data_IF_677186943821
#
_entry.id   IF_677186943821
#
_cell.length_a   1.000
_cell.length_b   1.000
_cell.length_c   1.000
_cell.angle_alpha   90.00
_cell.angle_beta   90.00
_cell.angle_gamma   90.00
#
_symmetry.space_group_name_H-M   'P 1'
#
loop_
_entity.id
_entity.type
_entity.pdbx_description
1 polymer ?
#
# COMPACT_ATOMS: atom_id res chain seq x y z
N UNK A 1 -6.30 13.83 9.23
CA UNK A 1 -4.32 14.19 9.62
C UNK A 1 -3.55 13.70 7.89
N UNK A 2 -2.43 13.93 8.25
CA UNK A 2 -1.44 13.42 6.85
C UNK A 2 -0.89 12.03 7.19
N UNK A 3 -1.41 11.46 5.97
CA UNK A 3 -1.36 9.64 6.20
C UNK A 3 0.35 9.63 5.89
N UNK A 4 0.40 8.90 6.74
CA UNK A 4 2.04 8.97 7.04
C UNK A 4 2.89 8.12 6.08
N UNK A 5 4.00 9.23 5.48
CA UNK A 5 4.81 9.00 4.16
C UNK A 5 4.28 10.11 3.33
N UNK A 6 3.25 10.69 3.48
CA UNK A 6 2.96 12.00 2.64
C UNK A 6 3.11 13.46 3.06
N UNK A 7 3.89 13.47 4.41
CA UNK A 7 4.17 14.82 4.58
C UNK A 7 4.86 15.64 4.38
N UNK A 8 5.65 15.10 3.33
CA UNK A 8 7.01 16.31 2.34
C UNK A 8 5.61 16.53 1.06
N UNK A 9 4.91 15.97 0.79
CA UNK A 9 3.66 16.36 -0.06
C UNK A 9 3.00 17.39 -0.12
N UNK A 10 2.46 17.11 1.89
CA UNK A 10 1.79 17.91 2.17
C UNK A 10 2.26 19.51 2.63
N UNK A 11 3.29 19.19 2.76
CA UNK A 11 3.83 20.99 3.51
C UNK A 11 4.12 21.31 1.98
N UNK A 12 4.76 20.83 0.90
CA UNK A 12 4.75 21.70 -0.20
C UNK A 12 3.44 21.49 -0.43
N UNK A 13 2.48 21.34 -0.10
CA UNK A 13 1.18 21.74 -0.46
C UNK A 13 0.81 23.22 -0.03
N UNK A 14 0.73 22.99 1.31
CA UNK A 14 1.17 23.95 2.61
C UNK A 14 1.50 25.43 2.38
N UNK A 15 3.15 25.31 1.57
CA UNK A 15 3.87 26.00 1.28
C UNK A 15 3.59 26.75 -0.05
N UNK A 16 2.59 26.03 -0.80
CA UNK A 16 2.23 27.08 -2.53
C UNK A 16 0.59 27.85 -2.18
N UNK A 17 0.22 27.18 -1.09
CA UNK A 17 -0.81 28.00 -0.74
C UNK A 17 -0.71 29.40 -0.07
N UNK A 18 0.63 28.90 0.83
CA UNK A 18 1.03 30.68 1.74
C UNK A 18 1.26 31.22 0.16
N UNK A 19 1.98 30.72 -0.65
CA UNK A 19 2.83 31.44 -1.55
C UNK A 19 1.28 32.31 -2.72
N UNK A 20 0.71 31.79 -2.73
CA UNK A 20 -0.58 32.19 -3.06
C UNK A 20 -1.58 33.52 -1.94
N UNK A 21 -1.31 33.30 -0.84
CA UNK A 21 -1.68 34.51 0.24
C UNK A 21 -2.78 33.74 0.63
N UNK A 22 -3.01 32.91 0.77
CA UNK A 22 -3.93 31.82 1.68
C UNK A 22 -3.62 32.01 3.17
N UNK A 23 -4.15 32.31 3.91
CA UNK A 23 -4.41 31.82 5.53
C UNK A 23 -4.56 30.29 5.56
N UNK A 24 -3.73 29.32 5.88
CA UNK A 24 -3.85 27.71 6.12
C UNK A 24 -3.49 27.41 7.54
N UNK A 25 -4.68 26.88 8.18
CA UNK A 25 -4.85 26.54 8.90
C UNK A 25 -4.79 24.60 9.47
N UNK A 26 -3.30 24.10 9.86
CA UNK A 26 -2.87 22.97 9.15
C UNK A 26 -2.59 22.14 10.63
N UNK A 27 -2.73 22.83 11.53
CA UNK A 27 -1.93 22.11 13.14
C UNK A 27 -3.07 21.48 13.47
N UNK A 28 -2.22 20.36 13.96
CA UNK A 28 -3.19 19.62 14.83
C UNK A 28 -4.21 20.32 16.02
N UNK A 29 -3.47 21.25 16.68
CA UNK A 29 -3.92 21.89 17.45
C UNK A 29 -5.41 21.97 17.74
N UNK A 30 -5.64 22.60 15.99
CA UNK A 30 -6.82 23.37 15.33
C UNK A 30 -7.78 22.43 15.53
N UNK A 31 -8.28 21.33 16.12
CA UNK A 31 -9.07 20.38 15.91
C UNK A 31 -10.05 20.11 14.59
N UNK A 32 -9.38 20.59 13.70
CA UNK A 32 -10.18 20.94 11.97
C UNK A 32 -10.28 19.35 11.73
N UNK A 33 -9.23 18.62 12.39
CA UNK A 33 -9.91 17.38 11.68
C UNK A 33 -10.11 15.93 13.07
N UNK A 34 -11.41 15.65 12.35
CA UNK A 34 -12.02 14.25 13.39
C UNK A 34 -11.55 13.05 12.62
N UNK A 35 -11.03 12.00 13.58
CA UNK A 35 -10.94 10.52 12.91
C UNK A 35 -12.04 10.34 12.59
N UNK A 36 -12.52 9.38 11.16
CA UNK A 36 -13.76 8.82 11.48
C UNK A 36 -13.76 7.49 11.99
N UNK A 37 -12.48 6.95 12.49
CA UNK A 37 -12.34 5.40 13.33
C UNK A 37 -12.95 5.69 14.57
N UNK A 38 -13.54 5.10 15.38
CA UNK A 38 -14.04 5.22 16.18
C UNK A 38 -13.35 4.51 16.73
N UNK A 39 -13.48 4.80 18.39
CA UNK A 39 -12.49 4.76 19.47
C UNK A 39 -13.08 3.38 20.20
N UNK A 40 -12.18 2.78 21.47
CA UNK A 40 -12.68 1.57 22.12
C UNK A 40 -13.78 1.73 22.47
N UNK A 41 -14.12 2.90 23.61
CA UNK A 41 -15.45 2.79 24.47
C UNK A 41 -16.88 3.26 23.18
N UNK A 42 -17.03 3.49 21.83
CA UNK A 42 -17.81 3.92 20.62
C UNK A 42 -18.15 2.55 20.49
N UNK A 43 -16.36 1.42 20.01
CA UNK A 43 -16.78 0.09 19.50
C UNK A 43 -17.71 -0.60 20.86
N UNK A 44 -17.48 -0.85 21.81
CA UNK A 44 -18.01 -1.37 23.15
C UNK A 44 -19.97 -0.74 23.41
N UNK A 45 -20.14 0.43 23.24
CA UNK A 45 -21.00 0.99 23.01
C UNK A 45 -22.24 0.26 21.91
N UNK A 46 -21.30 0.52 20.49
CA UNK A 46 -22.05 -0.19 18.96
C UNK A 46 -22.51 -1.67 19.85
N UNK A 47 -21.61 -2.66 20.34
CA UNK A 47 -21.78 -3.92 20.84
C UNK A 47 -22.51 -3.91 21.70
N UNK A 48 -22.68 -3.37 22.96
CA UNK A 48 -23.80 -2.93 23.75
C UNK A 48 -25.42 -3.32 23.35
N UNK A 49 -25.09 -2.23 22.18
CA UNK A 49 -26.73 -1.47 21.28
C UNK A 49 -27.14 -2.86 20.24
N UNK A 50 -26.06 -2.94 19.96
CA UNK A 50 -26.51 -3.75 18.63
C UNK A 50 -26.64 -5.24 19.58
N UNK A 51 -26.11 -5.78 20.27
CA UNK A 51 -25.81 -7.63 20.85
C UNK A 51 -26.33 -8.65 19.73
N UNK A 52 -25.15 -8.25 19.30
CA UNK A 52 -24.54 -9.27 17.74
C UNK A 52 -24.85 -10.70 18.32
N UNK A 53 -25.39 -11.85 17.70
CA UNK A 53 -25.35 -13.13 17.91
C UNK A 53 -24.18 -13.28 17.24
N UNK A 54 -23.30 -12.89 15.81
CA UNK A 54 -22.05 -13.13 15.50
C UNK A 54 -21.40 -12.19 15.29
N UNK A 55 -19.87 -12.18 15.93
CA UNK A 55 -19.29 -10.75 15.38
C UNK A 55 -17.79 -11.03 14.95
N UNK A 56 -17.64 -10.61 13.35
CA UNK A 56 -16.82 -10.60 12.22
C UNK A 56 -16.13 -8.75 12.47
N UNK A 57 -14.71 -9.09 12.86
CA UNK A 57 -14.24 -8.01 12.67
C UNK A 57 -13.25 -7.88 11.62
N UNK A 58 -13.49 -6.53 10.65
CA UNK A 58 -12.86 -6.47 9.37
C UNK A 58 -12.05 -5.03 9.20
N UNK A 59 -11.50 -4.72 8.47
CA UNK A 59 -10.80 -3.61 8.28
C UNK A 59 -9.70 -3.46 8.51
N UNK A 60 -8.48 -3.61 8.78
CA UNK A 60 -7.57 -3.62 9.83
C UNK A 60 -6.46 -4.89 9.58
N UNK A 61 -5.31 -4.24 10.64
CA UNK A 61 -4.14 -5.32 10.64
C UNK A 61 -4.45 -6.71 11.17
N UNK A 62 -4.03 -7.74 11.37
CA UNK A 62 -4.64 -9.08 11.97
C UNK A 62 -4.70 -8.62 13.61
N UNK A 63 -3.09 -7.60 14.06
CA UNK A 63 -3.53 -7.15 15.59
C UNK A 63 -4.79 -6.84 15.88
N UNK A 64 -4.86 -5.89 15.29
CA UNK A 64 -6.35 -5.04 15.24
C UNK A 64 -7.89 -5.72 15.06
N UNK A 65 -8.00 -6.45 14.52
CA UNK A 65 -9.31 -7.60 14.08
C UNK A 65 -9.37 -8.45 15.81
N UNK A 66 -7.71 -9.04 16.12
CA UNK A 66 -7.75 -9.51 17.50
C UNK A 66 -8.16 -9.06 18.61
N UNK A 67 -7.72 -7.59 18.61
CA UNK A 67 -8.07 -6.81 19.86
C UNK A 67 -9.37 -6.29 19.80
N UNK A 68 -10.34 -6.29 18.59
CA UNK A 68 -11.73 -5.62 18.18
C UNK A 68 -12.46 -6.92 18.50
N UNK A 69 -11.71 -8.37 18.44
CA UNK A 69 -12.75 -9.55 18.88
C UNK A 69 -12.61 -9.95 20.14
N UNK A 70 -11.45 -8.96 21.15
CA UNK A 70 -11.16 -8.99 22.14
C UNK A 70 -12.83 -8.33 23.15
N UNK A 71 -12.61 -6.94 22.69
CA UNK A 71 -13.98 -6.25 22.85
C UNK A 71 -15.14 -6.83 22.94
N UNK A 72 -15.55 -7.34 21.66
CA UNK A 72 -16.62 -7.94 21.38
C UNK A 72 -16.63 -9.24 22.30
N UNK A 73 -15.64 -9.79 23.41
CA UNK A 73 -15.81 -11.29 24.18
C UNK A 73 -16.27 -10.15 25.57
N UNK A 74 -15.35 -8.78 25.91
CA UNK A 74 -15.86 -8.41 27.00
C UNK A 74 -17.21 -7.88 27.12
N UNK A 75 -18.11 -7.77 25.67
CA UNK A 75 -19.30 -7.53 26.01
C UNK A 75 -20.09 -8.17 26.06
N UNK A 76 -19.45 -9.43 25.48
CA UNK A 76 -20.68 -10.97 26.55
C UNK A 76 -20.80 -11.23 25.07
N UNK A 77 -20.54 -11.16 23.84
CA UNK A 77 -20.15 -12.29 22.60
C UNK A 77 -19.74 -13.53 22.88
N UNK A 78 -20.61 -14.29 22.73
CA UNK A 78 -20.20 -15.67 22.66
C UNK A 78 -18.87 -15.54 21.95
N UNK A 79 -17.30 -16.38 22.38
CA UNK A 79 -15.93 -16.73 22.10
C UNK A 79 -16.67 -17.65 21.08
N UNK A 80 -17.27 -18.56 20.95
CA UNK A 80 -17.82 -19.62 19.75
C UNK A 80 -18.43 -18.85 18.18
N UNK A 81 -18.64 -17.40 18.80
CA UNK A 81 -19.45 -16.71 17.66
C UNK A 81 -18.42 -15.59 17.39
N UNK A 82 -17.28 -15.54 17.44
CA UNK A 82 -16.53 -14.50 16.83
C UNK A 82 -15.66 -15.14 16.22
N UNK A 83 -15.53 -14.89 14.61
CA UNK A 83 -14.84 -15.09 13.53
C UNK A 83 -14.14 -14.30 13.02
N UNK A 84 -12.49 -14.16 13.69
CA UNK A 84 -11.76 -13.27 12.83
C UNK A 84 -11.09 -14.46 11.39
N UNK A 85 -11.22 -13.90 10.14
CA UNK A 85 -10.90 -14.41 9.16
C UNK A 85 -9.55 -13.63 8.88
N UNK A 86 -8.68 -14.36 7.69
CA UNK A 86 -7.98 -13.88 6.80
C UNK A 86 -8.83 -13.63 5.60
N UNK A 87 -7.89 -13.08 4.12
CA UNK A 87 -8.05 -12.99 2.82
C UNK A 87 -8.19 -14.48 2.73
N UNK A 88 -8.87 -14.78 1.94
CA UNK A 88 -8.90 -15.64 1.16
C UNK A 88 -9.75 -17.51 1.78
N UNK A 89 -10.16 -16.51 3.06
CA UNK A 89 -10.81 -17.55 3.97
C UNK A 89 -12.53 -16.72 4.06
N UNK A 90 -13.36 -17.71 3.00
CA UNK A 90 -14.98 -17.32 3.16
C UNK A 90 -15.21 -17.58 4.02
N UNK A 91 -16.73 -16.51 4.75
CA UNK A 91 -17.49 -17.12 6.25
C UNK A 91 -18.51 -17.59 5.94
N UNK A 92 -18.80 -18.37 5.81
CA UNK A 92 -20.11 -19.02 5.74
C UNK A 92 -21.26 -18.53 7.08
N UNK A 93 -22.31 -18.05 6.86
CA UNK A 93 -23.17 -17.49 7.46
C UNK A 93 -24.52 -18.54 7.54
N UNK A 94 -25.33 -18.56 7.97
CA UNK A 94 -27.02 -19.02 8.00
C UNK A 94 -27.67 -18.56 9.02
N UNK A 95 -28.87 -18.62 9.19
CA UNK A 95 -29.99 -18.37 10.13
C UNK A 95 -29.10 -18.80 11.97
N UNK A 96 -28.79 -19.80 11.81
CA UNK A 96 -28.30 -20.98 13.09
C UNK A 96 -26.96 -20.85 13.23
N UNK A 97 -26.00 -20.95 12.16
CA UNK A 97 -24.59 -21.00 12.75
C UNK A 97 -23.90 -19.94 11.79
N UNK A 98 -22.60 -19.85 11.79
CA UNK A 98 -21.68 -18.49 11.79
C UNK A 98 -20.50 -19.90 11.64
N UNK A 99 -19.76 -20.09 10.32
CA UNK A 99 -18.58 -20.70 10.27
C UNK A 99 -17.39 -20.24 9.02
N UNK A 100 -16.33 -20.35 9.85
CA UNK A 100 -15.02 -20.21 8.73
C UNK A 100 -14.51 -21.26 7.47
N UNK A 101 -15.04 -21.21 6.02
CA UNK A 101 -15.27 -21.96 5.15
C UNK A 101 -13.43 -22.67 5.18
N UNK A 102 -13.24 -23.23 3.58
CA UNK A 102 -12.32 -23.56 3.48
C UNK A 102 -11.54 -22.44 2.51
N UNK A 103 -9.92 -22.40 2.63
CA UNK A 103 -9.29 -20.94 2.10
C UNK A 103 -9.39 -21.49 0.63
N UNK A 104 -9.63 -20.23 -0.34
CA UNK A 104 -9.45 -20.61 -1.86
C UNK A 104 -8.49 -19.47 -2.38
N UNK A 105 -8.05 -19.18 -3.33
CA UNK A 105 -7.09 -18.64 -3.62
C UNK A 105 -7.04 -17.02 -3.69
N UNK A 106 -5.81 -16.37 -2.57
CA UNK A 106 -6.42 -15.02 -2.42
C UNK A 106 -4.40 -14.55 -2.95
N UNK A 107 -5.26 -12.88 -2.67
CA UNK A 107 -3.91 -12.51 -3.26
C UNK A 107 -3.55 -11.25 -3.87
N UNK A 108 -2.47 -10.45 -3.92
CA UNK A 108 -1.97 -8.92 -4.76
C UNK A 108 -2.84 -9.40 -6.39
N UNK A 109 -3.85 -8.45 -6.62
CA UNK A 109 -4.11 -8.67 -8.38
C UNK A 109 -3.46 -7.15 -8.68
N UNK A 110 -2.05 -7.25 -9.24
CA UNK A 110 -1.81 -5.71 -9.81
C UNK A 110 -2.17 -5.91 -10.97
N UNK A 111 -2.39 -4.19 -11.06
CA UNK A 111 -3.20 -3.58 -12.49
C UNK A 111 -2.41 -2.58 -12.90
N UNK A 112 -2.01 -2.57 -14.28
CA UNK A 112 -1.50 -1.71 -14.99
C UNK A 112 -1.73 -1.30 -16.27
N UNK A 113 -2.18 -0.09 -16.03
CA UNK A 113 -3.35 0.35 -17.49
C UNK A 113 -4.60 -0.57 -17.30
N UNK A 114 -4.76 -1.36 -18.42
CA UNK A 114 -5.68 -2.09 -19.25
C UNK A 114 -5.51 -3.46 -18.73
N UNK A 115 -3.84 -3.60 -18.60
CA UNK A 115 -3.53 -4.71 -17.93
C UNK A 115 -3.51 -5.76 -17.04
N UNK A 116 -4.34 -6.50 -16.89
CA UNK A 116 -4.70 -7.40 -15.40
C UNK A 116 -3.58 -8.11 -14.90
N UNK A 117 -2.96 -8.50 -13.89
CA UNK A 117 -1.63 -9.65 -13.92
C UNK A 117 -0.95 -9.31 -14.28
N UNK A 118 -0.75 -8.50 -15.47
CA UNK A 118 0.75 -8.76 -16.46
C UNK A 118 1.86 -8.31 -15.51
N UNK A 119 1.53 -7.67 -14.19
CA UNK A 119 2.62 -7.18 -13.65
C UNK A 119 3.47 -8.05 -12.76
N UNK A 120 4.20 -9.39 -13.36
CA UNK A 120 4.38 -9.83 -12.13
C UNK A 120 5.67 -9.52 -11.00
N UNK A 121 6.69 -10.31 -10.03
CA UNK A 121 7.46 -10.61 -9.19
C UNK A 121 8.44 -9.61 -9.80
N UNK A 122 8.72 -10.22 -11.21
CA UNK A 122 10.28 -10.19 -11.97
C UNK A 122 9.85 -8.62 -12.53
N UNK A 123 8.88 -8.70 -13.03
CA UNK A 123 8.94 -6.81 -13.33
C UNK A 123 8.81 -5.75 -12.92
N UNK A 124 8.15 -6.04 -11.54
CA UNK A 124 8.55 -5.67 -9.93
C UNK A 124 10.07 -5.17 -9.56
N UNK A 125 10.68 -6.02 -9.57
CA UNK A 125 12.03 -6.66 -9.09
C UNK A 125 12.98 -5.37 -9.92
N UNK A 126 13.03 -5.71 -11.47
CA UNK A 126 13.35 -5.06 -12.38
C UNK A 126 12.83 -3.13 -12.76
N UNK A 127 11.59 -2.76 -12.01
CA UNK A 127 11.53 -1.86 -12.02
C UNK A 127 12.11 -0.87 -10.91
N UNK A 128 11.98 -2.19 -9.51
CA UNK A 128 13.08 -1.56 -8.49
C UNK A 128 14.38 -1.29 -8.65
N UNK A 129 15.06 -2.18 -9.52
CA UNK A 129 16.20 -1.83 -9.63
C UNK A 129 16.75 -0.54 -10.79
N UNK A 130 15.91 -0.56 -11.71
CA UNK A 130 15.88 0.92 -12.22
C UNK A 130 15.72 1.89 -11.87
N UNK A 131 14.86 2.01 -10.88
CA UNK A 131 15.16 3.11 -10.19
C UNK A 131 15.73 3.26 -8.95
N UNK A 132 16.04 2.60 -8.76
CA UNK A 132 17.94 2.34 -7.83
C UNK A 132 18.79 2.78 -8.28
N UNK A 133 19.21 1.87 -9.59
CA UNK A 133 20.42 1.61 -10.08
C UNK A 133 20.55 2.70 -10.82
N UNK A 134 18.95 2.65 -11.84
CA UNK A 134 19.13 3.00 -13.46
C UNK A 134 19.75 1.72 -14.69
N UNK A 135 20.01 2.48 -15.54
CA UNK A 135 20.56 1.08 -16.88
C UNK A 135 21.46 2.06 -17.54
N UNK A 136 22.75 1.78 -17.81
CA UNK A 136 23.21 2.27 -18.84
C UNK A 136 23.52 0.79 -19.92
N UNK A 137 23.35 1.27 -21.28
CA UNK A 137 23.44 0.42 -22.66
C UNK A 137 24.90 1.18 -23.18
N UNK A 138 25.71 -0.13 -23.41
CA UNK A 138 26.94 0.41 -24.46
C UNK A 138 26.61 -0.33 -25.60
N UNK A 139 26.62 0.32 -26.46
CA UNK A 139 26.93 -0.97 -27.94
C UNK A 139 27.89 -0.41 -29.00
N UNK A 140 28.72 -1.54 -29.04
CA UNK A 140 29.94 -1.64 -30.02
C UNK A 140 30.03 -2.05 -31.12
N UNK A 141 30.60 -2.25 -32.40
CA UNK A 141 30.33 -2.65 -33.50
C UNK A 141 31.91 -3.37 -33.74
N UNK A 142 32.08 -5.05 -33.71
CA UNK A 142 33.03 -5.86 -33.43
C UNK A 142 33.92 -6.10 -34.81
N UNK A 143 34.55 -6.27 -35.92
CA UNK A 143 35.07 -6.86 -37.10
C UNK A 143 35.00 -8.09 -36.13
N UNK A 144 34.30 -9.16 -36.83
CA UNK A 144 34.17 -10.47 -36.78
C UNK A 144 35.75 -11.32 -36.43
N UNK A 145 36.54 -11.04 -38.03
CA UNK A 145 37.71 -11.76 -37.84
C UNK A 145 39.03 -11.05 -37.00
N UNK A 146 38.74 -9.95 -37.09
CA UNK A 146 40.19 -9.12 -36.08
C UNK A 146 39.77 -8.98 -34.52
N UNK A 147 38.44 -8.48 -34.46
CA UNK A 147 38.30 -8.25 -32.81
C UNK A 147 38.38 -6.95 -32.67
N UNK A 148 38.39 -6.15 -33.55
CA UNK A 148 38.72 -4.90 -33.30
C UNK A 148 37.25 -4.06 -33.64
N UNK A 149 37.17 -2.86 -32.70
CA UNK A 149 36.15 -1.92 -32.43
C UNK A 149 36.44 -1.10 -33.38
N UNK A 150 34.91 -1.03 -34.39
CA UNK A 150 34.96 -0.66 -35.97
C UNK A 150 34.32 0.69 -36.21
N UNK A 151 33.23 1.00 -35.16
CA UNK A 151 32.31 1.97 -34.82
C UNK A 151 31.78 1.76 -33.63
N UNK A 152 31.20 3.10 -32.68
CA UNK A 152 31.28 2.92 -31.35
C UNK A 152 32.12 3.61 -30.45
N UNK A 153 31.68 3.63 -28.67
CA UNK A 153 30.63 3.53 -28.52
C UNK A 153 29.45 3.92 -28.20
N UNK A 154 28.33 4.02 -28.98
CA UNK A 154 27.24 4.59 -28.06
C UNK A 154 26.60 3.96 -26.94
N UNK A 155 26.33 4.99 -26.08
CA UNK A 155 25.96 5.20 -24.99
C UNK A 155 24.36 5.05 -24.16
N UNK A 156 23.49 4.69 -24.00
CA UNK A 156 22.28 5.42 -23.82
C UNK A 156 21.84 4.62 -22.19
N UNK A 157 21.75 5.96 -21.46
CA UNK A 157 21.34 5.74 -19.87
C UNK A 157 19.56 5.86 -19.76
N UNK A 158 19.78 5.84 -18.78
CA UNK A 158 17.88 5.75 -18.16
C UNK A 158 18.28 5.77 -16.40
N UNK A 159 17.99 6.74 -16.07
CA UNK A 159 17.87 7.10 -14.86
C UNK A 159 19.41 6.64 -14.10
N UNK A 160 20.40 6.72 -14.80
CA UNK A 160 21.66 6.49 -14.35
C UNK A 160 22.72 7.43 -13.87
N UNK A 161 22.81 8.22 -15.49
CA UNK A 161 23.83 9.27 -15.95
C UNK A 161 22.87 10.01 -16.88
N UNK A 162 22.86 11.49 -17.01
CA UNK A 162 22.32 11.96 -18.35
C UNK A 162 23.56 12.22 -18.58
N UNK A 163 23.92 11.86 -19.77
CA UNK A 163 24.78 11.93 -20.73
C UNK A 163 25.59 12.74 -21.44
N UNK A 164 24.89 14.01 -21.49
CA UNK A 164 24.93 15.37 -22.06
C UNK A 164 25.40 15.85 -20.71
N UNK A 165 25.74 15.87 -19.65
CA UNK A 165 26.43 16.11 -18.38
C UNK A 165 27.38 15.53 -18.18
N UNK A 166 27.67 14.55 -18.60
CA UNK A 166 28.43 13.70 -17.92
C UNK A 166 29.84 13.74 -19.21
N UNK A 167 29.84 14.85 -20.05
CA UNK A 167 30.97 14.82 -21.10
C UNK A 167 32.26 15.56 -20.25
N UNK A 168 32.37 15.70 -19.00
CA UNK A 168 33.35 16.06 -18.35
C UNK A 168 33.77 15.52 -16.83
N UNK A 169 33.52 13.90 -17.08
CA UNK A 169 34.02 12.91 -16.40
C UNK A 169 34.31 12.14 -16.92
#
# INVERSE_FOLDING_TARGET
SAIPGNEKSINNMVNELYKQGAEVIYDRSAAIHVSGHACQEDLKLMLGLCKPKYFIPVHGEYRMLVQHAGLAREMGVNPKNILVSEIGRPIEISENSARLGNSVPAGRLLVDGLGIGDVGTAVLRDRKHLSEDGLLVIVVTVDATTGVVIAGPDIVSRGFVYVKEAEAL
#
